data_IF_964290780059
#
_entry.id   IF_964290780059
#
_cell.length_a   1.000
_cell.length_b   1.000
_cell.length_c   1.000
_cell.angle_alpha   90.00
_cell.angle_beta   90.00
_cell.angle_gamma   90.00
#
_symmetry.space_group_name_H-M   'P 1'
#
loop_
_entity.id
_entity.type
_entity.pdbx_description
1 polymer ?
#
# COMPACT_ATOMS: atom_id res chain seq x y z
N UNK A 1 0.94 -15.60 -0.03
CA UNK A 1 2.98 -14.45 -1.00
C UNK A 1 3.53 -13.87 0.13
N UNK A 2 4.25 -13.84 0.03
CA UNK A 2 5.16 -12.72 0.95
C UNK A 2 5.31 -11.34 0.34
N UNK A 3 5.57 -9.80 0.85
CA UNK A 3 5.45 -9.39 0.73
C UNK A 3 6.18 -7.86 0.84
N UNK A 4 6.71 -7.04 0.10
CA UNK A 4 7.81 -6.18 0.54
C UNK A 4 6.97 -4.84 0.29
N UNK A 5 7.79 -3.68 0.82
CA UNK A 5 7.16 -2.37 0.85
C UNK A 5 8.34 -1.54 -0.14
N UNK A 6 8.13 -0.60 -1.14
CA UNK A 6 8.92 0.62 -1.76
C UNK A 6 9.30 0.98 -0.73
N UNK A 7 10.19 1.64 -0.30
CA UNK A 7 10.62 2.39 0.68
C UNK A 7 10.02 3.44 0.88
N UNK A 8 9.18 4.26 -0.35
CA UNK A 8 8.57 5.83 -0.35
C UNK A 8 7.34 5.05 0.11
N UNK A 9 6.14 4.04 -0.32
CA UNK A 9 5.29 3.29 0.65
C UNK A 9 5.27 3.10 1.55
N UNK A 10 6.57 2.56 2.64
CA UNK A 10 6.77 2.81 4.19
C UNK A 10 6.75 4.07 4.61
N UNK A 11 7.43 5.14 3.80
CA UNK A 11 7.26 5.99 4.75
C UNK A 11 5.77 6.54 4.37
N UNK A 12 5.16 6.29 3.52
CA UNK A 12 3.87 6.67 3.36
C UNK A 12 3.17 6.34 4.11
N UNK A 13 3.28 4.82 4.56
CA UNK A 13 2.19 4.30 5.64
C UNK A 13 2.53 4.46 6.94
N UNK A 14 3.82 5.23 7.24
CA UNK A 14 4.74 5.98 8.62
C UNK A 14 4.09 6.82 8.79
N UNK A 15 3.67 8.00 7.81
CA UNK A 15 3.09 9.29 7.68
C UNK A 15 1.90 9.41 7.89
N UNK A 16 1.54 8.76 7.42
CA UNK A 16 -0.55 8.37 8.01
C UNK A 16 -0.59 7.64 8.97
N UNK A 17 0.04 6.75 9.59
CA UNK A 17 0.00 6.85 10.60
C UNK A 17 0.62 7.82 12.34
N UNK A 18 1.10 8.56 11.96
CA UNK A 18 1.24 9.79 12.64
C UNK A 18 0.22 10.60 12.79
N UNK A 19 0.05 10.60 11.40
CA UNK A 19 -1.32 11.68 10.89
C UNK A 19 -2.50 11.31 12.41
N UNK A 20 -3.11 10.42 11.94
CA UNK A 20 -4.35 9.96 12.59
C UNK A 20 -4.33 9.14 13.69
N UNK A 21 -2.96 9.30 14.76
CA UNK A 21 -2.71 9.29 15.80
C UNK A 21 -2.45 10.69 16.59
N UNK A 22 -2.21 12.21 15.70
CA UNK A 22 -2.21 13.25 15.95
C UNK A 22 -4.06 13.56 15.80
N UNK A 23 -4.95 12.92 15.06
CA UNK A 23 -6.57 13.24 14.99
C UNK A 23 -7.06 12.76 17.15
N UNK A 24 -6.62 11.54 16.58
CA UNK A 24 -6.81 10.93 18.22
C UNK A 24 -6.11 9.79 18.59
N UNK A 25 -6.00 9.84 20.16
CA UNK A 25 -5.26 8.70 20.51
C UNK A 25 -6.04 7.45 19.95
N UNK A 26 -4.88 5.95 19.45
CA UNK A 26 -5.32 5.06 19.02
C UNK A 26 -5.86 4.90 17.45
N UNK A 27 -5.86 5.90 16.85
CA UNK A 27 -6.64 5.97 15.58
C UNK A 27 -5.21 5.53 14.53
N UNK A 28 -4.05 5.94 14.79
CA UNK A 28 -3.22 5.67 14.22
C UNK A 28 -2.66 3.97 13.98
N UNK A 29 -3.01 3.44 15.43
CA UNK A 29 -2.87 2.22 15.72
C UNK A 29 -4.50 1.10 14.81
N UNK A 30 -5.45 1.75 14.45
CA UNK A 30 -6.19 1.45 13.92
C UNK A 30 -6.29 1.15 12.20
N UNK A 31 -5.44 2.19 12.06
CA UNK A 31 -5.40 2.58 10.27
C UNK A 31 -3.78 1.99 10.26
N UNK A 32 -3.19 1.20 11.46
CA UNK A 32 -2.12 0.57 10.84
C UNK A 32 -2.62 -0.80 10.97
N UNK A 33 -3.37 -1.31 11.42
CA UNK A 33 -4.32 -2.61 11.67
C UNK A 33 -5.21 -2.89 10.01
N UNK A 34 -5.84 -1.54 10.17
CA UNK A 34 -6.46 -1.84 8.43
C UNK A 34 -5.72 -2.07 7.40
N UNK A 35 -4.56 -1.52 7.85
CA UNK A 35 -3.11 -1.35 6.02
C UNK A 35 -2.55 -2.89 6.27
N UNK A 36 -2.56 -3.49 7.51
CA UNK A 36 -1.75 -4.97 7.32
C UNK A 36 -3.28 -5.87 6.78
N UNK A 37 -3.99 -5.73 7.98
CA UNK A 37 -4.99 -6.72 6.99
C UNK A 37 -5.31 -6.38 5.56
N UNK A 38 -5.38 -5.11 4.95
CA UNK A 38 -5.77 -5.15 3.36
C UNK A 38 -4.66 -6.51 2.67
N UNK A 39 -3.25 -5.70 2.93
CA UNK A 39 -2.13 -6.63 2.44
C UNK A 39 -2.24 -8.28 2.87
N UNK A 40 -2.60 -8.28 3.94
CA UNK A 40 -2.82 -9.42 4.27
C UNK A 40 -4.20 -10.66 3.45
N UNK A 41 -4.89 -9.59 2.55
CA UNK A 41 -5.88 -10.35 1.98
C UNK A 41 -5.32 -10.13 0.36
N UNK A 42 -4.35 -9.22 0.16
CA UNK A 42 -3.96 -9.05 -1.35
C UNK A 42 -2.74 -10.32 -1.60
N UNK A 43 -2.26 -10.88 -0.52
CA UNK A 43 -1.14 -11.77 -0.16
C UNK A 43 -1.79 -13.10 -0.23
N UNK A 44 -3.12 -13.03 0.15
CA UNK A 44 -4.32 -14.80 0.24
C UNK A 44 -4.83 -14.53 -1.61
N UNK A 45 -5.28 -13.45 -2.04
CA UNK A 45 -6.18 -13.60 -3.29
C UNK A 45 -5.36 -12.30 -4.02
N UNK A 46 -4.23 -12.35 -5.04
CA UNK A 46 -3.04 -11.17 -5.29
C UNK A 46 -4.02 -10.72 -6.68
N UNK A 47 -4.83 -11.72 -6.95
CA UNK A 47 -5.16 -11.31 -8.31
C UNK A 47 -6.75 -10.90 -8.46
N UNK A 48 -7.39 -10.75 -7.17
CA UNK A 48 -8.91 -10.37 -7.17
C UNK A 48 -9.33 -9.00 -7.42
N UNK A 49 -8.40 -8.18 -7.07
CA UNK A 49 -8.37 -6.66 -7.24
C UNK A 49 -8.33 -6.38 -8.34
N UNK A 50 -8.35 -4.91 -8.96
CA UNK A 50 -8.64 -4.36 -10.43
C UNK A 50 -7.15 -3.90 -10.68
N UNK A 51 -6.96 -4.28 -11.76
CA UNK A 51 -6.12 -3.62 -12.06
C UNK A 51 -6.15 -1.88 -12.95
N UNK A 52 -5.22 -1.23 -12.66
CA UNK A 52 -5.23 0.05 -12.68
C UNK A 52 -4.57 0.90 -13.53
N UNK A 53 -3.04 -0.37 -14.07
CA UNK A 53 -2.23 0.22 -15.36
C UNK A 53 -2.15 -1.31 -15.57
N UNK A 54 -1.33 -1.34 -16.37
CA UNK A 54 -1.01 -2.69 -17.04
C UNK A 54 -0.79 -3.57 -15.87
N UNK A 55 0.24 -2.96 -14.93
CA UNK A 55 0.47 -4.56 -14.12
C UNK A 55 0.12 -3.93 -12.73
N UNK A 56 -0.03 -3.16 -12.12
CA UNK A 56 -0.64 -2.39 -11.15
C UNK A 56 -2.13 -3.10 -10.23
N UNK A 57 -2.04 -3.10 -9.10
CA UNK A 57 -3.40 -3.41 -8.61
C UNK A 57 -3.74 -2.49 -7.35
N UNK A 58 -4.86 -2.23 -7.48
CA UNK A 58 -5.43 -1.50 -6.24
C UNK A 58 -6.62 -2.26 -4.84
N UNK A 59 -6.17 -2.26 -4.26
CA UNK A 59 -7.11 -2.61 -2.61
C UNK A 59 -7.27 -1.38 -1.71
N UNK A 60 -8.57 -1.45 -1.85
CA UNK A 60 -8.63 -0.23 -0.86
C UNK A 60 -9.21 -0.81 1.13
N UNK A 61 -8.84 -0.10 1.26
CA UNK A 61 -8.79 -0.20 2.77
C UNK A 61 -10.36 0.35 3.23
N UNK A 62 -11.28 -0.81 4.37
CA UNK A 62 -12.68 -0.13 4.76
C UNK A 62 -12.86 0.90 5.02
N UNK A 63 -12.32 1.52 6.07
CA UNK A 63 -12.59 2.47 6.67
C UNK A 63 -11.99 4.07 6.68
N UNK A 64 -10.95 4.13 5.94
CA UNK A 64 -10.06 4.67 5.56
C UNK A 64 -10.22 5.10 4.26
N UNK A 65 -9.89 6.46 3.57
CA UNK A 65 -10.01 7.14 2.36
C UNK A 65 -8.29 6.44 1.70
N UNK A 66 -7.74 5.04 1.77
CA UNK A 66 -7.19 5.28 1.46
C UNK A 66 -6.91 3.61 0.37
N UNK A 67 -6.29 3.63 -0.27
CA UNK A 67 -5.66 2.38 -1.17
C UNK A 67 -4.40 1.57 -1.00
N UNK A 68 -4.16 0.39 -0.93
CA UNK A 68 -2.87 -0.04 -1.36
C UNK A 68 -2.76 -0.51 -3.03
N UNK A 69 -1.60 0.32 -3.37
CA UNK A 69 -1.31 -0.11 -4.95
C UNK A 69 0.02 -1.29 -4.99
N UNK A 70 -0.13 -1.96 -5.71
CA UNK A 70 0.77 -3.43 -5.55
C UNK A 70 0.95 -3.84 -6.73
N UNK A 71 2.23 -4.24 -7.15
CA UNK A 71 2.38 -5.63 -8.19
C UNK A 71 2.88 -7.01 -7.88
N UNK A 72 2.58 -7.86 -8.69
CA UNK A 72 3.31 -8.84 -8.79
C UNK A 72 4.59 -9.45 -9.18
N UNK A 73 5.34 -9.79 -8.62
CA UNK A 73 6.71 -9.71 -9.31
C UNK A 73 7.49 -11.70 -8.16
N UNK A 74 8.05 -12.28 -9.30
CA UNK A 74 8.62 -13.39 -8.72
C UNK A 74 8.07 -13.94 -7.37
N UNK A 75 6.75 -14.36 -7.48
CA UNK A 75 5.85 -15.04 -6.45
C UNK A 75 5.70 -13.97 -5.25
N UNK A 76 5.76 -12.95 -5.10
CA UNK A 76 6.02 -11.73 -3.82
C UNK A 76 5.41 -10.63 -4.58
N UNK A 77 4.50 -10.07 -3.52
CA UNK A 77 3.60 -8.91 -3.38
C UNK A 77 4.30 -7.62 -3.48
N UNK A 78 4.94 -6.39 -4.36
CA UNK A 78 5.70 -5.23 -4.11
C UNK A 78 4.76 -3.90 -4.12
N UNK A 79 4.31 -3.68 -2.03
CA UNK A 79 3.78 -2.68 -2.17
C UNK A 79 4.16 -1.41 -2.70
N UNK A 80 3.40 -1.02 -4.13
CA UNK A 80 4.36 0.58 -4.68
C UNK A 80 4.10 2.01 -3.97
N UNK A 81 2.45 1.69 -3.23
CA UNK A 81 1.87 3.18 -2.47
C UNK A 81 0.84 2.93 -1.66
N UNK A 82 1.04 3.20 -0.25
CA UNK A 82 0.00 3.62 0.38
C UNK A 82 -0.66 4.86 0.18
N UNK A 83 -2.01 5.10 -0.53
CA UNK A 83 -2.52 5.83 -1.49
C UNK A 83 -3.28 6.74 -0.46
N UNK A 84 -3.32 7.64 -0.35
CA UNK A 84 -4.94 8.49 0.46
C UNK A 84 -5.55 8.70 -1.20
N UNK A 85 -6.65 8.42 -1.61
CA UNK A 85 -7.75 8.09 -2.25
C UNK A 85 -7.74 9.60 -2.95
N UNK A 86 -7.41 10.98 -2.63
CA UNK A 86 -7.29 12.53 -3.13
C UNK A 86 -5.97 12.98 -4.18
N UNK A 87 -4.79 11.76 -3.81
CA UNK A 87 -3.75 11.84 -4.51
C UNK A 87 -3.98 11.77 -6.15
N UNK A 88 -2.98 12.35 -6.90
CA UNK A 88 -3.54 12.69 -7.78
C UNK A 88 -2.88 11.39 -8.86
N UNK A 89 -3.83 10.90 -9.94
CA UNK A 89 -2.92 9.48 -10.23
C UNK A 89 -1.95 9.75 -10.90
N UNK A 90 -1.14 8.30 -10.70
CA UNK A 90 -0.27 8.19 -11.57
C UNK A 90 1.47 8.66 -10.85
N UNK A 91 0.83 9.34 -9.76
CA UNK A 91 2.27 9.40 -8.73
C UNK A 91 3.25 8.75 -8.33
N UNK A 92 3.12 7.36 -8.70
CA UNK A 92 3.39 6.32 -7.68
C UNK A 92 4.63 5.54 -8.84
N UNK A 93 4.43 6.15 -10.10
CA UNK A 93 4.99 5.75 -11.57
C UNK A 93 6.41 5.75 -11.47
N UNK A 94 7.01 6.12 -10.90
CA UNK A 94 8.62 6.73 -10.27
C UNK A 94 9.05 5.72 -9.68
N UNK A 95 8.24 4.49 -8.96
CA UNK A 95 8.80 3.63 -8.35
C UNK A 95 8.84 2.41 -8.68
N UNK A 96 8.27 2.36 -9.91
CA UNK A 96 8.65 1.14 -11.05
C UNK A 96 10.45 0.84 -10.81
N UNK A 97 10.77 1.32 -11.01
CA UNK A 97 12.53 1.38 -11.20
C UNK A 97 13.40 1.29 -10.95
N UNK A 98 13.85 0.01 -9.99
CA UNK A 98 14.80 -0.52 -9.17
C UNK A 98 14.32 -1.43 -8.32
N UNK A 99 14.60 -2.40 -8.16
CA UNK A 99 14.08 -3.99 -7.20
C UNK A 99 15.04 -3.29 -5.60
N UNK A 100 16.16 -2.21 -5.75
CA UNK A 100 16.81 -2.52 -4.49
C UNK A 100 15.94 -1.21 -3.98
N UNK A 101 15.05 -0.25 -4.25
CA UNK A 101 14.20 0.36 -3.27
C UNK A 101 13.06 -0.02 -2.88
N UNK A 102 13.01 -1.35 -2.56
CA UNK A 102 12.13 -2.44 -1.97
C UNK A 102 13.11 -2.99 -0.73
N UNK A 103 11.77 -2.68 0.56
CA UNK A 103 12.60 -3.25 1.60
C UNK A 103 12.32 -4.77 1.65
N UNK A 104 13.41 -5.29 2.32
CA UNK A 104 13.58 -6.48 2.81
C UNK A 104 12.50 -7.03 3.84
#
# INVERSE_FOLDING_TARGET
MKFRFHEIAEEELISAIEYYESCQPGLGFCFSEEVYATINRVCEFPLAWELIDDKTRRCLTSRFPYGILYRISEKEIRIMAVMNLHRKPGFWKNRIQGARKFRV
#
